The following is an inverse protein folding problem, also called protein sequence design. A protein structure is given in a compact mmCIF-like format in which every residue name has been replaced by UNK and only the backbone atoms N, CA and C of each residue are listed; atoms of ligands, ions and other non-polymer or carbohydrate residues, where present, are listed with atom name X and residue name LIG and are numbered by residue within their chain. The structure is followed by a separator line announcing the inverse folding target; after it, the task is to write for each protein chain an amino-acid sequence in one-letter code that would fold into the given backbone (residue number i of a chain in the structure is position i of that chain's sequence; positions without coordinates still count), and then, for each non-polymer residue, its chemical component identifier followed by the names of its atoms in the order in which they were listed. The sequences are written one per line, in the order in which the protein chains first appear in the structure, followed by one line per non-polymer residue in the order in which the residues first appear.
data_IF_665351348235
#
_entry.id   IF_665351348235
#
_cell.length_a   1.000
_cell.length_b   1.000
_cell.length_c   1.000
_cell.angle_alpha   90.00
_cell.angle_beta   90.00
_cell.angle_gamma   90.00
#
_symmetry.space_group_name_H-M   'P 1'
#
loop_
_entity.id
_entity.type
_entity.pdbx_description
1 polymer ?
#
# COMPACT_ATOMS: atom_id res chain seq x y z
N UNK A 1 -13.84 -17.98 -14.82
CA UNK A 1 -12.37 -17.46 -14.33
C UNK A 1 -12.17 -16.29 -15.31
N UNK A 2 -11.39 -15.99 -14.63
CA UNK A 2 -10.61 -14.20 -15.20
C UNK A 2 -9.13 -14.50 -15.76
N UNK A 3 -9.43 -16.12 -16.95
CA UNK A 3 -8.43 -16.53 -17.44
C UNK A 3 -7.64 -14.80 -18.54
N UNK A 4 -6.33 -14.99 -18.44
CA UNK A 4 -5.24 -14.09 -19.10
C UNK A 4 -5.22 -12.76 -18.89
N UNK A 5 -6.00 -12.36 -17.34
CA UNK A 5 -5.55 -10.98 -16.80
C UNK A 5 -4.64 -10.92 -16.17
N UNK A 6 -3.98 -9.82 -15.46
CA UNK A 6 -2.79 -10.03 -14.82
C UNK A 6 -2.51 -8.70 -14.16
N UNK A 7 -2.45 -8.53 -13.11
CA UNK A 7 -2.07 -6.89 -12.17
C UNK A 7 -0.44 -7.23 -12.19
N UNK A 8 0.27 -5.90 -12.54
CA UNK A 8 2.32 -5.94 -12.44
C UNK A 8 2.03 -5.47 -11.23
N UNK A 9 2.81 -6.20 -10.30
CA UNK A 9 3.34 -6.56 -8.91
C UNK A 9 4.55 -6.12 -8.93
N UNK A 10 4.85 -5.54 -7.54
CA UNK A 10 6.28 -5.06 -7.20
C UNK A 10 6.16 -6.42 -6.01
N UNK A 11 5.42 -6.29 -5.53
CA UNK A 11 5.38 -7.39 -4.02
C UNK A 11 4.56 -7.42 -3.84
N UNK A 12 3.50 -8.72 -2.75
CA UNK A 12 2.81 -9.01 -1.99
C UNK A 12 3.32 -10.22 -0.80
N UNK A 13 2.95 -9.04 0.40
CA UNK A 13 3.17 -9.47 1.34
C UNK A 13 2.15 -10.25 2.93
N UNK A 14 2.03 -10.93 3.79
CA UNK A 14 1.27 -11.80 4.59
C UNK A 14 2.18 -12.17 5.40
N UNK A 15 1.96 -11.69 7.02
CA UNK A 15 1.00 -10.76 7.49
C UNK A 15 1.79 -9.41 7.19
N UNK A 16 1.14 -8.39 6.83
CA UNK A 16 1.24 -7.18 7.43
C UNK A 16 0.50 -6.51 8.21
N UNK A 17 0.77 -5.75 9.06
CA UNK A 17 0.41 -5.00 10.64
C UNK A 17 0.91 -3.22 10.59
N UNK A 18 1.00 -3.18 9.48
CA UNK A 18 1.53 -1.22 9.53
C UNK A 18 0.84 -0.41 8.38
N UNK A 19 0.52 -0.90 7.95
CA UNK A 19 -0.74 -0.22 6.66
C UNK A 19 -2.10 -0.29 6.91
N UNK A 20 -3.06 -0.14 7.88
CA UNK A 20 -4.12 -0.51 7.94
C UNK A 20 -4.43 -1.07 9.31
N UNK A 21 -5.48 -1.41 9.89
CA UNK A 21 -5.78 -2.24 10.79
C UNK A 21 -5.83 -3.89 10.75
N UNK A 22 -5.42 -4.63 11.86
CA UNK A 22 -5.42 -5.91 11.83
C UNK A 22 -4.13 -6.43 11.04
N UNK A 23 -4.42 -7.35 10.81
CA UNK A 23 -3.26 -8.54 9.76
C UNK A 23 -3.88 -8.55 8.20
N UNK A 24 -2.97 -8.01 7.54
CA UNK A 24 -3.75 -7.74 6.32
C UNK A 24 -2.99 -8.10 5.28
N UNK A 25 -3.04 -8.71 4.23
CA UNK A 25 -2.57 -9.01 2.91
C UNK A 25 -2.09 -7.42 2.50
N UNK A 26 -0.91 -7.41 1.96
CA UNK A 26 -0.53 -6.04 1.55
C UNK A 26 -0.31 -6.46 -0.18
N UNK A 27 -0.40 -5.54 -0.88
CA UNK A 27 -0.39 -6.01 -2.67
C UNK A 27 -0.10 -4.48 -3.07
N UNK A 28 1.34 -4.75 -3.53
CA UNK A 28 2.03 -3.44 -4.17
C UNK A 28 2.36 -3.28 -5.60
N UNK A 29 1.43 -2.91 -6.23
CA UNK A 29 1.34 -2.59 -7.64
C UNK A 29 2.61 -2.14 -8.22
N UNK A 30 2.88 -2.16 -9.35
CA UNK A 30 4.01 -1.61 -10.27
C UNK A 30 3.46 -0.67 -11.17
N UNK A 31 4.57 0.56 -11.49
CA UNK A 31 4.30 1.38 -11.97
C UNK A 31 3.99 2.37 -11.72
N UNK A 32 4.51 3.87 -11.70
CA UNK A 32 3.70 5.14 -11.11
C UNK A 32 4.42 6.30 -12.26
N UNK A 33 3.85 6.77 -12.84
CA UNK A 33 3.73 8.15 -13.25
C UNK A 33 3.65 9.46 -12.69
N UNK A 34 3.42 9.87 -11.45
CA UNK A 34 2.67 10.42 -10.10
C UNK A 34 4.79 11.27 -9.86
N UNK A 35 5.42 10.14 -9.80
CA UNK A 35 7.15 10.65 -9.59
C UNK A 35 7.40 11.55 -8.29
N UNK A 36 6.41 11.30 -7.52
CA UNK A 36 6.73 12.31 -6.22
C UNK A 36 8.26 12.34 -5.58
N UNK A 37 8.49 13.71 -5.56
CA UNK A 37 9.56 13.86 -5.16
C UNK A 37 9.73 13.83 -3.59
N UNK A 38 10.87 12.88 -3.26
CA UNK A 38 11.19 11.92 -1.83
C UNK A 38 10.44 10.66 -1.47
N UNK A 39 9.59 10.13 -2.58
CA UNK A 39 9.29 8.84 -2.47
C UNK A 39 9.84 7.51 -1.87
N UNK A 40 9.21 7.02 -1.14
CA UNK A 40 9.88 5.78 -0.42
C UNK A 40 9.59 4.32 -0.90
N UNK A 41 9.28 5.14 -2.11
CA UNK A 41 8.83 3.46 -2.97
C UNK A 41 8.84 3.63 -4.54
N UNK A 42 9.98 4.19 -4.61
CA UNK A 42 10.97 4.69 -6.03
C UNK A 42 11.12 3.08 -6.76
N UNK A 43 11.55 2.15 -5.92
CA UNK A 43 11.44 0.71 -7.14
C UNK A 43 10.20 0.27 -7.82
N UNK A 44 9.15 1.31 -7.55
CA UNK A 44 7.90 0.64 -8.04
C UNK A 44 7.72 1.38 -9.42
N UNK A 45 8.30 2.62 -9.25
CA UNK A 45 7.89 3.73 -10.48
C UNK A 45 8.35 3.38 -11.82
N UNK A 46 9.13 2.04 -12.06
CA UNK A 46 9.44 1.68 -13.42
C UNK A 46 7.59 0.96 -14.22
N UNK A 47 7.09 0.90 -14.76
CA UNK A 47 5.90 0.51 -15.36
C UNK A 47 6.30 -0.99 -16.07
N UNK A 48 8.05 -1.00 -16.68
CA UNK A 48 8.35 -2.25 -17.19
C UNK A 48 8.72 -3.27 -16.13
N UNK A 49 9.18 -2.92 -14.92
CA UNK A 49 9.71 -3.18 -13.23
C UNK A 49 8.50 -4.36 -12.78
N UNK A 50 8.85 -5.17 -11.98
CA UNK A 50 8.06 -6.13 -10.91
C UNK A 50 7.81 -7.39 -11.30
N UNK A 51 6.86 -7.84 -11.65
CA UNK A 51 6.13 -8.70 -11.94
C UNK A 51 4.55 -8.65 -12.67
N UNK A 52 4.35 -9.61 -13.61
CA UNK A 52 3.07 -10.23 -13.96
C UNK A 52 2.41 -11.29 -13.26
N UNK A 53 0.82 -10.88 -12.28
CA UNK A 53 0.65 -11.70 -11.74
C UNK A 53 -0.94 -12.18 -11.59
N UNK A 54 -1.03 -13.35 -12.34
CA UNK A 54 -2.22 -13.65 -12.94
C UNK A 54 -3.33 -13.05 -11.73
N UNK A 55 -5.01 -12.74 -12.02
CA UNK A 55 -5.44 -12.15 -11.32
C UNK A 55 -5.95 -13.64 -10.35
N UNK A 56 -6.06 -14.76 -11.15
CA UNK A 56 -6.66 -16.40 -10.16
C UNK A 56 -5.52 -16.54 -9.18
N UNK A 57 -4.17 -15.83 -9.40
CA UNK A 57 -3.24 -16.16 -8.43
C UNK A 57 -3.30 -15.53 -7.22
N UNK A 58 -3.35 -14.37 -7.49
CA UNK A 58 -3.64 -13.19 -6.59
C UNK A 58 -4.69 -13.26 -5.35
N UNK A 59 -6.24 -13.99 -6.59
CA UNK A 59 -7.43 -14.46 -5.58
C UNK A 59 -6.96 -15.42 -4.63
N UNK A 60 -6.40 -16.13 -5.28
CA UNK A 60 -5.16 -17.44 -4.31
C UNK A 60 -4.79 -17.16 -2.99
N UNK A 61 -3.65 -16.09 -3.59
CA UNK A 61 -2.90 -15.57 -2.33
C UNK A 61 -3.72 -14.91 -1.03
N UNK A 62 -5.11 -14.43 -1.24
CA UNK A 62 -6.02 -13.59 -0.84
C UNK A 62 -6.99 -14.57 0.11
N UNK A 63 -7.45 -15.51 -0.62
CA UNK A 63 -7.65 -16.55 0.06
C UNK A 63 -7.39 -17.21 1.03
N UNK A 64 -6.01 -17.71 0.78
CA UNK A 64 -4.77 -18.55 1.70
C UNK A 64 -4.70 -17.36 2.83
N UNK A 65 -4.39 -15.97 2.93
CA UNK A 65 -4.64 -14.72 4.03
C UNK A 65 -5.88 -15.00 5.08
N UNK A 66 -7.23 -14.73 3.85
CA UNK A 66 -8.36 -14.78 5.01
C UNK A 66 -8.38 -16.26 5.98
N UNK A 67 -7.76 -17.64 5.12
CA UNK A 67 -7.97 -18.51 6.10
C UNK A 67 -6.72 -18.48 7.07
N UNK A 68 -5.65 -18.01 6.77
CA UNK A 68 -4.72 -18.01 7.88
C UNK A 68 -5.12 -16.31 9.24
N UNK A 69 -6.53 -15.70 8.80
CA UNK A 69 -6.70 -15.31 9.68
C UNK A 69 -6.52 -13.60 9.17
N UNK A 70 -6.22 -13.46 8.00
CA UNK A 70 -6.37 -11.57 7.58
C UNK A 70 -7.70 -11.29 7.83
N UNK A 71 -7.70 -9.64 8.38
CA UNK A 71 -8.50 -8.91 8.71
C UNK A 71 -9.14 -8.18 7.64
N UNK A 72 -8.18 -8.01 6.32
CA UNK A 72 -8.41 -7.43 5.50
C UNK A 72 -7.41 -7.40 4.16
N UNK A 73 -7.20 -6.23 3.21
CA UNK A 73 -6.37 -6.58 2.17
C UNK A 73 -5.84 -4.86 1.86
N UNK A 74 -4.65 -4.74 1.57
CA UNK A 74 -3.92 -3.49 1.53
C UNK A 74 -3.69 -3.37 -0.15
N UNK A 75 -3.90 -2.49 -0.49
CA UNK A 75 -3.84 -2.03 -2.25
C UNK A 75 -2.69 -0.67 -2.12
N UNK A 76 -1.58 -0.81 -2.70
CA UNK A 76 -0.43 -0.01 -2.32
C UNK A 76 0.56 -0.22 -3.59
N UNK A 77 2.08 0.11 -3.64
CA UNK A 77 3.04 0.58 -4.60
C UNK A 77 3.32 1.46 -5.32
N UNK A 78 3.38 1.18 -6.59
CA UNK A 78 3.29 2.93 -7.26
C UNK A 78 1.72 3.63 -7.22
N UNK A 79 1.38 3.71 -8.62
CA UNK A 79 0.11 4.08 -8.72
C UNK A 79 -0.93 2.83 -8.79
N UNK A 80 -1.77 2.12 -7.98
CA UNK A 80 -2.95 1.36 -8.03
C UNK A 80 -3.99 1.32 -9.23
N UNK A 81 -4.56 3.41 -9.19
CA UNK A 81 -5.42 3.20 -10.20
C UNK A 81 -4.83 3.59 -11.68
N UNK A 82 -3.53 3.11 -11.76
CA UNK A 82 -2.75 3.31 -13.12
C UNK A 82 -3.16 1.97 -13.71
N UNK A 83 -3.52 1.15 -12.93
CA UNK A 83 -4.23 -0.23 -13.31
C UNK A 83 -5.56 -0.76 -13.26
N UNK A 84 -6.37 0.61 -13.39
CA UNK A 84 -7.64 0.26 -12.68
C UNK A 84 -8.52 -0.67 -13.36
N UNK A 85 -8.92 -1.01 -14.65
CA UNK A 85 -9.49 -1.79 -15.14
C UNK A 85 -9.33 -3.26 -14.23
N UNK A 86 -8.16 -3.55 -14.32
CA UNK A 86 -7.98 -5.26 -13.93
C UNK A 86 -8.00 -5.27 -12.21
N UNK A 87 -7.32 -3.94 -12.23
CA UNK A 87 -7.86 -3.75 -10.67
C UNK A 87 -9.24 -4.08 -9.68
N UNK A 88 -10.04 -3.62 -10.76
CA UNK A 88 -11.55 -3.57 -10.21
C UNK A 88 -12.06 -4.62 -10.08
N UNK A 89 -11.60 -5.69 -11.76
CA UNK A 89 -12.00 -7.08 -11.41
C UNK A 89 -11.48 -8.15 -10.73
N UNK A 90 -10.42 -7.65 -9.98
CA UNK A 90 -9.52 -8.32 -8.75
C UNK A 90 -10.39 -8.12 -7.56
N UNK A 91 -10.86 -7.21 -6.92
CA UNK A 91 -11.31 -6.29 -5.92
C UNK A 91 -12.62 -7.14 -5.78
N UNK A 92 -13.63 -6.75 -7.30
CA UNK A 92 -14.45 -7.34 -7.63
C UNK A 92 -14.72 -9.08 -6.77
N UNK A 93 -13.69 -9.51 -7.45
CA UNK A 93 -13.84 -11.01 -7.08
C UNK A 93 -13.18 -11.56 -5.98
N UNK A 94 -12.80 -10.34 -4.88
CA UNK A 94 -11.42 -10.95 -3.77
C UNK A 94 -12.73 -10.24 -2.46
N UNK A 95 -13.83 -9.90 -3.06
CA UNK A 95 -14.97 -9.70 -1.65
C UNK A 95 -14.83 -10.85 -0.81
N UNK A 96 -14.65 -10.84 0.50
CA UNK A 96 -14.78 -11.87 1.66
C UNK A 96 -15.83 -10.78 2.51
N UNK A 97 -16.83 -10.87 3.30
CA UNK A 97 -17.80 -10.83 4.38
C UNK A 97 -16.75 -10.51 5.61
N UNK A 98 -16.76 -9.39 5.70
CA UNK A 98 -16.36 -8.87 7.44
C UNK A 98 -14.81 -8.30 6.89
N UNK A 99 -14.17 -8.97 5.96
CA UNK A 99 -12.94 -8.10 5.68
C UNK A 99 -12.70 -7.21 4.36
N UNK A 100 -12.31 -6.34 5.12
CA UNK A 100 -11.95 -4.54 4.68
C UNK A 100 -11.02 -4.63 3.34
N UNK A 101 -11.09 -3.62 2.42
CA UNK A 101 -10.09 -3.07 1.23
C UNK A 101 -9.73 -1.63 1.87
N UNK A 102 -8.37 -1.11 2.03
CA UNK A 102 -7.77 -0.22 2.05
C UNK A 102 -6.92 -0.05 0.28
N UNK A 103 -7.22 1.05 0.26
CA UNK A 103 -6.32 1.36 -1.04
C UNK A 103 -5.68 2.62 0.11
N UNK A 104 -4.52 2.75 -1.23
CA UNK A 104 -3.74 4.29 -1.63
C UNK A 104 -3.59 4.48 -2.53
N UNK A 105 -3.51 5.98 -3.13
CA UNK A 105 -4.02 6.29 -4.22
C UNK A 105 -2.88 7.93 -4.04
N UNK A 106 -1.98 8.04 -4.91
CA UNK A 106 -1.36 9.57 -4.88
C UNK A 106 -2.32 10.68 -5.90
N UNK A 107 -3.43 10.57 -6.15
CA UNK A 107 -4.56 10.60 -7.10
C UNK A 107 -5.59 11.62 -5.95
N UNK A 108 -5.74 12.80 -5.99
CA UNK A 108 -7.28 13.56 -5.21
C UNK A 108 -8.56 12.98 -5.71
N UNK A 109 -9.81 12.65 -5.27
CA UNK A 109 -10.69 12.40 -5.76
C UNK A 109 -11.57 12.52 -6.79
N UNK A 110 -11.64 13.87 -7.28
CA UNK A 110 -12.01 15.22 -8.41
C UNK A 110 -10.95 14.92 -9.49
N UNK A 111 -9.70 14.53 -9.42
CA UNK A 111 -9.10 13.79 -10.40
C UNK A 111 -9.49 12.44 -11.29
N UNK A 112 -10.09 11.88 -10.04
CA UNK A 112 -10.45 10.35 -11.11
C UNK A 112 -11.39 10.52 -12.00
N UNK A 113 -11.42 9.63 -13.01
CA UNK A 113 -11.96 9.09 -14.06
C UNK A 113 -13.05 8.48 -13.69
N UNK A 114 -13.71 7.70 -15.15
CA UNK A 114 -14.85 6.49 -14.61
C UNK A 114 -13.87 5.37 -14.00
N UNK A 115 -12.74 4.76 -14.88
CA UNK A 115 -12.88 3.65 -14.73
C UNK A 115 -11.95 3.72 -12.97
N UNK A 116 -11.17 4.83 -12.91
CA UNK A 116 -10.62 4.78 -11.34
C UNK A 116 -11.99 4.80 -10.25
N UNK A 117 -12.55 5.45 -10.16
CA UNK A 117 -13.69 5.98 -9.39
C UNK A 117 -14.55 4.65 -9.18
N UNK A 118 -15.06 3.17 -10.50
CA UNK A 118 -14.97 2.24 -10.41
C UNK A 118 -14.18 0.80 -9.68
N UNK A 119 -13.00 1.81 -9.10
CA UNK A 119 -12.14 1.16 -8.21
C UNK A 119 -12.95 1.72 -6.74
N UNK A 120 -12.91 2.77 -6.68
CA UNK A 120 -12.93 3.43 -5.73
C UNK A 120 -14.80 2.86 -4.87
N UNK A 121 -15.43 2.51 -5.74
CA UNK A 121 -16.81 1.33 -5.33
C UNK A 121 -17.10 -0.19 -4.97
N UNK A 122 -15.10 -0.43 -4.88
CA UNK A 122 -15.06 -1.98 -4.44
C UNK A 122 -14.21 -1.85 -2.60
N UNK A 123 -13.57 -0.53 -2.61
CA UNK A 123 -12.97 -0.57 -1.52
C UNK A 123 -13.75 0.20 -0.36
N UNK A 124 -13.18 -0.26 1.30
CA UNK A 124 -13.87 0.61 2.24
C UNK A 124 -13.39 1.67 2.70
N UNK A 125 -12.18 2.08 2.45
CA UNK A 125 -11.37 3.27 2.91
C UNK A 125 -10.22 3.51 1.91
N UNK A 126 -9.95 4.74 1.25
CA UNK A 126 -9.54 4.83 0.84
C UNK A 126 -8.17 6.10 1.18
N UNK A 127 -6.69 6.26 1.46
CA UNK A 127 -6.05 6.99 1.60
C UNK A 127 -5.70 7.82 0.37
N UNK A 128 -5.66 9.38 0.02
CA UNK A 128 -5.62 9.71 -1.04
C UNK A 128 -4.51 10.78 -1.20
N UNK A 129 -4.15 11.75 -1.94
CA UNK A 129 -3.13 12.49 -2.40
C UNK A 129 -1.56 11.90 -2.48
N UNK A 130 -1.23 13.15 -3.38
CA UNK A 130 0.59 12.87 -3.48
C UNK A 130 1.01 12.91 -2.56
N UNK A 131 2.24 11.83 -1.96
CA UNK A 131 3.09 12.25 -0.82
C UNK A 131 3.93 13.67 -1.57
N UNK A 132 3.91 14.98 -0.36
CA UNK A 132 4.48 16.16 -0.01
C UNK A 132 5.33 15.90 1.01
N UNK A 133 6.79 15.85 0.54
CA UNK A 133 8.04 16.21 1.31
C UNK A 133 8.08 17.40 2.24
N UNK A 134 7.30 18.27 1.84
CA UNK A 134 6.94 19.34 2.60
C UNK A 134 6.22 19.89 3.60
N UNK A 135 5.28 18.66 3.88
CA UNK A 135 3.80 18.87 4.61
C UNK A 135 4.20 18.09 5.68
N UNK A 136 5.22 17.11 6.45
CA UNK A 136 5.42 16.18 7.28
C UNK A 136 4.21 16.10 8.17
N UNK A 137 3.80 14.77 7.95
CA UNK A 137 2.59 14.20 9.18
C UNK A 137 2.82 13.50 10.14
N UNK A 138 2.03 13.27 11.59
CA UNK A 138 2.26 12.38 12.26
C UNK A 138 1.00 11.13 12.06
N UNK A 139 0.05 11.94 11.20
CA UNK A 139 -0.95 11.09 11.14
C UNK A 139 -0.74 9.86 10.69
N UNK A 140 -1.13 8.93 11.27
CA UNK A 140 -1.10 7.63 10.98
C UNK A 140 -1.16 6.91 9.49
N UNK A 141 -0.69 6.12 8.94
CA UNK A 141 -0.50 5.60 7.46
C UNK A 141 -0.58 6.64 6.41
N UNK A 142 -0.13 8.09 6.60
CA UNK A 142 0.34 9.28 5.85
C UNK A 142 1.69 9.29 5.68
N UNK A 143 2.40 10.13 4.53
CA UNK A 143 3.20 10.01 4.37
C UNK A 143 3.39 11.93 4.39
N UNK A 144 2.69 12.85 4.64
CA UNK A 144 2.33 13.77 4.27
C UNK A 144 0.83 14.27 4.65
N UNK A 145 1.15 15.36 5.36
CA UNK A 145 -0.16 16.13 5.91
C UNK A 145 -1.26 15.99 5.13
N UNK A 146 -1.05 16.53 4.02
CA UNK A 146 -2.35 16.99 2.18
C UNK A 146 -3.10 15.45 2.38
N UNK A 147 -2.02 14.19 2.57
CA UNK A 147 -2.89 13.04 2.86
C UNK A 147 -3.97 12.87 3.49
N UNK A 148 -4.88 11.93 2.79
CA UNK A 148 -6.20 12.15 3.49
C UNK A 148 -6.73 10.73 3.43
N UNK A 149 -7.32 10.20 4.55
CA UNK A 149 -7.78 8.63 4.98
C UNK A 149 -9.46 9.24 4.87
N UNK A 150 -9.68 8.10 4.50
CA UNK A 150 -11.46 8.84 3.66
C UNK A 150 -12.34 7.17 3.81
N UNK A 151 -13.27 6.99 4.90
CA UNK A 151 -13.58 5.76 4.69
C UNK A 151 -14.71 6.09 3.87
N UNK A 152 -15.27 4.83 3.20
CA UNK A 152 -15.85 5.10 1.53
C UNK A 152 -17.37 4.33 2.01
N UNK A 153 -17.44 3.03 3.07
CA UNK A 153 -18.61 2.13 3.36
C UNK A 153 -18.52 1.71 4.80
N UNK A 154 -19.87 1.64 5.30
CA UNK A 154 -20.50 1.34 6.58
C UNK A 154 -18.99 0.38 7.40
N UNK A 155 -18.56 -0.35 6.51
CA UNK A 155 -17.20 -1.29 7.24
C UNK A 155 -16.15 -0.44 7.27
N UNK A 156 -15.54 0.50 6.27
CA UNK A 156 -14.86 1.31 6.43
C UNK A 156 -14.78 2.21 7.38
N UNK A 157 -16.21 2.66 7.13
CA UNK A 157 -16.63 3.90 8.75
C UNK A 157 -16.50 3.82 10.12
N UNK A 158 -16.54 1.74 10.53
CA UNK A 158 -16.18 1.49 11.59
C UNK A 158 -14.73 1.05 11.87
N UNK A 159 -14.60 0.72 10.64
CA UNK A 159 -12.78 0.38 11.15
C UNK A 159 -11.86 1.53 10.81
N UNK A 160 -12.31 2.52 9.89
CA UNK A 160 -10.64 3.70 9.86
C UNK A 160 -11.12 4.89 10.43
N UNK A 161 -12.82 5.43 10.38
CA UNK A 161 -12.73 6.52 11.10
C UNK A 161 -12.05 6.96 12.87
N UNK A 162 -11.97 5.98 13.34
CA UNK A 162 -11.32 6.16 14.64
C UNK A 162 -9.94 6.68 14.50
N UNK A 163 -9.25 6.10 13.02
CA UNK A 163 -8.29 6.68 12.92
C UNK A 163 -7.83 7.67 12.17
N UNK A 164 -8.88 9.07 11.47
CA UNK A 164 -9.20 9.89 10.69
C UNK A 164 -8.25 10.74 11.31
N UNK A 165 -7.98 10.98 12.61
CA UNK A 165 -6.98 12.21 13.22
C UNK A 165 -6.25 11.74 13.71
N UNK A 166 -5.99 10.44 14.36
CA UNK A 166 -4.59 9.88 15.04
C UNK A 166 -3.52 10.41 14.88
N UNK A 167 -2.58 10.64 15.40
CA UNK A 167 -0.91 10.68 15.80
C UNK A 167 -0.92 9.83 16.61
N UNK A 168 -0.35 8.37 16.31
CA UNK A 168 0.34 7.91 17.05
C UNK A 168 1.94 8.61 17.60
N UNK A 169 2.08 8.13 19.37
CA UNK A 169 3.22 8.43 19.41
C UNK A 169 4.65 7.63 18.52
N UNK A 170 4.22 6.73 18.22
CA UNK A 170 5.27 5.98 16.93
C UNK A 170 4.38 5.55 15.88
N UNK A 171 5.07 5.95 14.99
CA UNK A 171 4.63 5.16 13.49
C UNK A 171 4.53 3.70 13.31
N UNK A 172 3.25 3.03 12.98
CA UNK A 172 3.53 2.03 12.86
C UNK A 172 4.45 1.19 11.82
N UNK A 173 5.64 0.55 12.12
CA UNK A 173 6.74 0.23 10.98
C UNK A 173 7.45 -1.07 11.29
N UNK A 174 6.79 -2.35 10.30
CA UNK A 174 7.21 -3.70 10.22
C UNK A 174 8.53 -4.20 9.45
N UNK A 175 9.50 -4.52 10.22
CA UNK A 175 10.65 -5.17 9.28
C UNK A 175 10.21 -6.32 9.15
N UNK A 176 10.40 -6.95 7.87
CA UNK A 176 10.44 -8.47 7.21
C UNK A 176 11.86 -8.81 6.42
N UNK A 177 12.58 -9.60 6.78
CA UNK A 177 14.02 -10.24 6.13
C UNK A 177 13.99 -11.16 5.60
N UNK A 178 13.65 -11.73 3.82
CA UNK A 178 13.09 -12.31 3.83
C UNK A 178 14.42 -12.76 2.09
N UNK A 179 15.15 -13.80 2.13
CA UNK A 179 16.17 -13.95 1.11
C UNK A 179 16.84 -13.25 0.72
N UNK A 180 17.66 -12.50 2.52
CA UNK A 180 18.98 -11.49 1.95
C UNK A 180 18.16 -10.21 1.92
N UNK A 181 16.62 -10.13 1.34
CA UNK A 181 16.23 -8.51 1.29
C UNK A 181 15.38 -8.48 2.64
N UNK A 182 15.49 -7.22 3.15
CA UNK A 182 14.85 -6.16 3.96
C UNK A 182 13.62 -5.47 3.95
N UNK A 183 12.60 -5.63 3.77
CA UNK A 183 11.45 -4.61 3.62
C UNK A 183 11.03 -4.11 4.67
N UNK A 184 11.02 -2.76 4.17
CA UNK A 184 10.49 -2.24 5.59
C UNK A 184 8.57 -1.69 4.76
N UNK A 185 8.01 -1.87 5.80
CA UNK A 185 6.58 -1.98 5.43
C UNK A 185 6.02 -1.07 6.58
N UNK A 186 5.48 -0.02 6.07
CA UNK A 186 5.00 1.13 7.10
C UNK A 186 5.07 2.59 6.08
N UNK A 187 4.72 3.56 7.30
CA UNK A 187 4.93 4.92 6.55
C UNK A 187 5.96 5.63 7.87
N UNK A 188 7.38 5.73 7.80
CA UNK A 188 8.18 5.77 8.79
C UNK A 188 7.80 7.20 8.82
N UNK A 189 8.56 8.27 9.83
CA UNK A 189 8.55 9.94 9.89
C UNK A 189 9.73 9.95 9.34
N UNK A 190 9.26 11.62 8.80
CA UNK A 190 10.62 12.00 7.59
C UNK A 190 11.57 12.19 8.36
N UNK A 191 12.63 11.71 7.92
CA UNK A 191 14.10 11.26 7.99
C UNK A 191 14.82 10.42 8.92
N UNK A 192 13.60 9.45 9.41
CA UNK A 192 13.57 8.46 10.02
C UNK A 192 14.53 7.34 9.55
N UNK A 193 14.60 6.94 7.66
CA UNK A 193 15.12 5.88 7.11
C UNK A 193 16.41 5.63 6.85
N UNK A 194 16.92 7.63 6.83
CA UNK A 194 18.84 7.66 6.71
C UNK A 194 19.27 7.41 8.05
N UNK A 195 18.31 7.41 9.55
CA UNK A 195 19.24 6.69 10.41
C UNK A 195 18.62 5.49 10.61
N UNK A 196 17.91 4.88 10.49
CA UNK A 196 17.83 3.28 10.62
C UNK A 196 18.69 2.84 9.58
N UNK A 197 19.24 3.12 8.42
CA UNK A 197 20.27 2.81 7.66
C UNK A 197 21.99 2.63 8.51
N UNK A 198 21.62 4.01 8.85
CA UNK A 198 22.76 4.53 9.94
C UNK A 198 22.95 3.28 10.82
N UNK A 199 22.16 3.20 11.46
CA UNK A 199 22.04 2.55 13.27
C UNK A 199 22.54 0.67 12.36
N UNK A 200 22.00 0.50 11.35
CA UNK A 200 21.95 -0.76 10.58
C UNK A 200 23.93 -0.61 10.68
N UNK A 201 23.97 0.08 9.82
CA UNK A 201 25.50 -0.08 8.98
C UNK A 201 26.56 0.20 10.55
N UNK A 202 26.33 0.82 11.73
CA UNK A 202 27.17 0.63 12.74
C UNK A 202 27.08 -1.16 13.68
N UNK A 203 25.86 -1.47 12.74
CA UNK A 203 25.75 -2.90 13.71
C UNK A 203 26.78 -3.83 12.24
N UNK A 204 27.30 -3.33 11.06
CA UNK A 204 27.74 -4.11 10.58
C UNK A 204 26.86 -4.88 8.99
N UNK A 205 25.67 -4.13 9.18
CA UNK A 205 24.69 -4.74 7.98
C UNK A 205 24.67 -3.08 6.83
N UNK A 206 25.02 -3.70 5.75
CA UNK A 206 25.01 -2.38 4.54
C UNK A 206 24.23 -3.03 3.57
N UNK A 207 23.39 -1.94 2.96
CA UNK A 207 22.19 -2.11 1.79
C UNK A 207 23.11 -1.98 0.83
N UNK A 208 23.48 -2.37 -0.01
CA UNK A 208 24.21 -2.00 -1.66
C UNK A 208 22.87 -1.24 -2.25
N UNK A 209 21.67 -1.69 -2.24
CA UNK A 209 20.63 -0.84 -2.68
C UNK A 209 19.31 -0.81 -1.80
N UNK A 210 19.01 0.88 -1.73
CA UNK A 210 17.66 0.93 -0.85
C UNK A 210 16.43 1.92 -1.69
N UNK A 211 15.65 1.62 -1.85
CA UNK A 211 14.20 2.44 -2.82
C UNK A 211 14.18 3.73 -2.31
N UNK A 212 14.60 4.41 -1.00
CA UNK A 212 14.54 5.37 0.00
C UNK A 212 15.31 6.16 -1.10
N UNK A 213 16.72 6.02 -1.37
CA UNK A 213 17.98 7.13 -1.94
C UNK A 213 17.68 7.88 -3.02
N UNK A 214 17.83 8.35 -3.82
CA UNK A 214 17.86 9.33 -4.35
C UNK A 214 18.18 9.03 -5.75
#
# INVERSE_FOLDING_TARGET
MLSGRALRTSRVLYPITALGPGRRLGIWLQGCTLACKGCMSRDTWNPGGGTEVAVDDLLRMWHDAVRAGADGLTISGGEPLQQAAVLAEFLAAATVADRDVLLYTGYELDELGEQQSGVLERVDAVITGRYSAGEPTRLIWRGSANQRLIPLTPLGEQRYRPFVDVSPPRAPVQVRVDDGLLWLVGVPPAGALPKVERSLREQGIVFEEAAWRP
#
